data_IF_098546251754
#
_entry.id   IF_098546251754
#
_cell.length_a   1.000
_cell.length_b   1.000
_cell.length_c   1.000
_cell.angle_alpha   90.00
_cell.angle_beta   90.00
_cell.angle_gamma   90.00
#
_symmetry.space_group_name_H-M   'P 1'
#
loop_
_entity.id
_entity.type
_entity.pdbx_description
1 polymer ?
#
# COMPACT_ATOMS: atom_id res chain seq x y z
N UNK A 1 -13.73 -17.63 -7.70
CA UNK A 1 -12.84 -16.70 -7.82
C UNK A 1 -12.93 -14.99 -7.30
N UNK A 2 -14.09 -14.79 -7.06
CA UNK A 2 -14.27 -13.00 -6.55
C UNK A 2 -14.07 -12.45 -4.92
N UNK A 3 -13.87 -13.96 -4.25
CA UNK A 3 -14.09 -13.45 -2.53
C UNK A 3 -11.99 -13.93 -2.30
N UNK A 4 -11.17 -14.37 -3.16
CA UNK A 4 -9.70 -13.93 -3.01
C UNK A 4 -9.31 -12.75 -3.25
N UNK A 5 -10.35 -11.62 -4.56
CA UNK A 5 -9.67 -10.81 -4.73
C UNK A 5 -10.06 -9.40 -3.63
N UNK A 6 -10.90 -10.03 -2.91
CA UNK A 6 -11.53 -8.79 -1.55
C UNK A 6 -10.86 -9.33 -0.38
N UNK A 7 -10.30 -10.20 -0.12
CA UNK A 7 -9.50 -10.59 0.37
C UNK A 7 -8.21 -9.79 0.84
N UNK A 8 -7.58 -10.14 -0.54
CA UNK A 8 -6.18 -9.42 -0.73
C UNK A 8 -6.51 -7.75 -0.33
N UNK A 9 -7.63 -7.54 -0.99
CA UNK A 9 -8.04 -6.09 -0.85
C UNK A 9 -7.91 -5.60 1.05
N UNK A 10 -8.30 -6.51 1.39
CA UNK A 10 -8.38 -5.87 2.98
C UNK A 10 -6.94 -6.36 3.32
N UNK A 11 -6.60 -7.33 3.15
CA UNK A 11 -4.71 -7.95 3.93
C UNK A 11 -3.74 -6.47 3.05
N UNK A 12 -4.24 -6.11 1.98
CA UNK A 12 -3.09 -5.00 1.71
C UNK A 12 -3.57 -3.63 2.19
N UNK A 13 -4.85 -3.03 2.64
CA UNK A 13 -5.16 -1.97 3.56
C UNK A 13 -4.14 -2.30 4.86
N UNK A 14 -5.23 -3.20 5.23
CA UNK A 14 -4.74 -3.72 6.36
C UNK A 14 -3.27 -3.78 6.90
N UNK A 15 -2.69 -4.53 6.20
CA UNK A 15 -0.78 -4.52 5.98
C UNK A 15 -0.40 -3.21 5.81
N UNK A 16 -0.77 -2.10 4.67
CA UNK A 16 -0.15 -1.01 4.78
C UNK A 16 -0.44 -0.08 5.89
N UNK A 17 -1.65 -0.05 6.69
CA UNK A 17 -1.81 0.85 7.96
C UNK A 17 -1.18 0.09 8.94
N UNK A 18 -0.46 -1.39 8.87
CA UNK A 18 0.36 -1.52 10.10
C UNK A 18 1.58 -1.33 9.61
N UNK A 19 2.31 -1.32 8.44
CA UNK A 19 3.58 -1.06 8.02
C UNK A 19 3.86 0.87 8.07
N UNK A 20 2.91 0.99 8.02
CA UNK A 20 2.99 3.08 8.21
C UNK A 20 3.43 2.94 9.77
N UNK A 21 2.06 2.44 10.30
CA UNK A 21 2.28 2.76 11.63
C UNK A 21 4.05 2.29 12.52
N UNK A 22 4.16 0.91 12.27
CA UNK A 22 5.27 0.39 12.69
C UNK A 22 6.58 0.92 12.17
N UNK A 23 6.83 1.91 10.94
CA UNK A 23 7.71 2.98 10.46
C UNK A 23 7.54 4.08 11.38
N UNK A 24 6.62 4.65 12.06
CA UNK A 24 6.53 5.51 12.56
C UNK A 24 7.18 5.20 13.91
N UNK A 25 6.60 4.01 14.66
CA UNK A 25 7.60 3.29 15.57
C UNK A 25 8.98 3.28 15.70
N UNK A 26 9.46 2.82 14.57
CA UNK A 26 10.76 2.26 14.23
C UNK A 26 11.50 3.88 14.16
N UNK A 27 11.12 4.57 13.51
CA UNK A 27 11.72 6.09 13.73
C UNK A 27 11.58 6.74 14.93
N UNK A 28 10.49 6.67 15.83
CA UNK A 28 10.40 7.09 17.20
C UNK A 28 11.63 6.08 17.86
N UNK A 29 11.96 5.12 17.66
CA UNK A 29 12.83 3.88 18.34
C UNK A 29 14.10 4.36 17.93
N UNK A 30 14.40 5.04 16.64
CA UNK A 30 15.57 5.64 16.43
C UNK A 30 16.36 6.69 17.30
N UNK A 31 15.41 7.59 17.00
CA UNK A 31 15.51 8.30 18.10
C UNK A 31 16.13 8.73 20.12
N UNK A 32 16.35 7.58 20.33
CA UNK A 32 16.39 7.21 21.40
C UNK A 32 17.44 6.43 21.40
N UNK A 33 18.42 6.36 20.04
CA UNK A 33 19.98 5.73 20.11
C UNK A 33 21.12 6.62 20.28
N UNK A 34 21.92 6.69 20.95
CA UNK A 34 23.14 7.90 21.65
C UNK A 34 24.00 7.82 20.34
N UNK A 35 24.22 6.65 19.61
CA UNK A 35 25.02 6.50 18.51
C UNK A 35 24.65 7.55 17.27
N UNK A 36 25.17 8.42 16.74
CA UNK A 36 24.79 9.19 15.24
C UNK A 36 24.80 8.29 14.16
N UNK A 37 25.28 7.25 14.06
CA UNK A 37 25.29 6.46 13.01
C UNK A 37 24.60 5.26 13.01
N UNK A 38 24.58 5.06 13.89
CA UNK A 38 23.00 3.81 14.43
C UNK A 38 21.77 4.68 13.49
N UNK A 39 21.71 5.67 14.73
CA UNK A 39 20.81 7.15 14.11
C UNK A 39 20.18 7.55 12.86
N UNK A 40 21.62 7.58 12.04
CA UNK A 40 20.96 7.65 10.52
C UNK A 40 20.89 6.71 9.79
N UNK A 41 21.23 5.26 10.24
CA UNK A 41 21.04 4.02 9.86
C UNK A 41 19.40 3.34 9.92
N UNK A 42 19.23 4.03 11.25
CA UNK A 42 17.14 3.39 11.30
C UNK A 42 16.00 4.18 11.32
N UNK A 43 16.63 5.30 10.46
CA UNK A 43 15.94 6.61 10.36
C UNK A 43 15.64 6.27 8.64
N UNK A 44 16.91 6.06 8.30
CA UNK A 44 16.92 5.93 6.89
C UNK A 44 16.37 4.64 6.72
N UNK A 45 15.97 3.71 7.17
CA UNK A 45 15.65 2.00 7.32
C UNK A 45 13.99 2.13 7.67
N UNK A 46 13.80 2.92 9.05
CA UNK A 46 12.42 3.43 8.77
C UNK A 46 11.86 4.66 7.66
N UNK A 47 12.23 5.10 6.76
CA UNK A 47 12.21 6.22 5.78
C UNK A 47 11.53 5.51 4.77
N UNK A 48 12.66 4.21 4.33
CA UNK A 48 12.03 3.23 2.97
C UNK A 48 10.64 2.43 3.53
N UNK A 49 10.61 2.25 4.85
CA UNK A 49 9.68 1.46 5.58
C UNK A 49 8.51 2.40 5.01
N UNK A 50 8.21 3.57 5.37
CA UNK A 50 7.32 4.14 5.24
C UNK A 50 6.93 4.83 3.91
N UNK A 51 7.93 4.38 3.17
CA UNK A 51 8.03 4.97 1.75
C UNK A 51 7.24 4.11 0.84
N UNK A 52 8.12 2.66 0.94
CA UNK A 52 6.91 0.86 0.74
C UNK A 52 5.74 1.31 1.14
N UNK A 53 5.61 1.47 2.29
CA UNK A 53 4.45 1.72 2.78
C UNK A 53 2.75 2.49 1.80
N UNK A 54 3.79 3.76 1.33
CA UNK A 54 2.36 5.08 0.79
C UNK A 54 2.90 4.24 -0.32
N UNK A 55 3.36 3.22 -1.07
CA UNK A 55 3.32 2.66 -2.47
C UNK A 55 2.78 1.78 -2.57
N UNK A 56 2.69 1.35 -1.22
CA UNK A 56 1.35 -0.30 -1.52
C UNK A 56 -0.60 0.62 -1.26
N UNK A 57 -0.03 1.60 -0.37
CA UNK A 57 -0.94 2.42 -0.14
C UNK A 57 -1.79 2.87 -1.28
N UNK A 58 -0.79 3.60 -2.55
CA UNK A 58 -0.89 3.87 -3.56
C UNK A 58 -1.50 3.23 -4.71
N UNK A 59 -0.68 1.75 -4.60
CA UNK A 59 -0.68 0.77 -5.60
C UNK A 59 -2.45 0.31 -5.78
N UNK A 60 -2.99 0.23 -4.74
CA UNK A 60 -4.25 0.01 -3.96
C UNK A 60 -5.33 0.63 -4.86
N UNK A 61 -5.78 1.63 -4.73
CA UNK A 61 -6.81 2.39 -5.72
C UNK A 61 -6.50 2.20 -6.93
N UNK A 62 -5.00 2.08 -8.07
CA UNK A 62 -4.77 2.18 -9.50
C UNK A 62 -5.35 0.63 -9.56
N UNK A 63 -4.98 -0.43 -8.99
CA UNK A 63 -5.44 -1.78 -9.43
C UNK A 63 -7.27 -1.53 -9.20
N UNK A 64 -7.54 -1.19 -8.70
CA UNK A 64 -9.11 -1.08 -8.21
C UNK A 64 -9.55 0.00 -9.24
N UNK A 65 -9.31 1.22 -9.95
CA UNK A 65 -9.69 1.89 -10.75
C UNK A 65 -9.06 1.18 -12.16
N UNK A 66 -8.06 0.24 -12.60
CA UNK A 66 -7.90 -0.35 -13.34
C UNK A 66 -8.79 -1.58 -14.01
N UNK A 67 -9.55 -2.39 -12.92
CA UNK A 67 -10.04 -3.12 -12.79
C UNK A 67 -11.46 -2.66 -13.05
N UNK A 68 -11.72 -1.74 -12.17
CA UNK A 68 -13.57 -1.36 -12.70
C UNK A 68 -14.02 -0.45 -14.06
N UNK A 69 -12.56 0.13 -14.26
CA UNK A 69 -12.71 0.39 -16.07
C UNK A 69 -12.77 -0.71 -17.12
N UNK A 70 -12.35 -1.76 -16.91
CA UNK A 70 -12.47 -2.72 -17.56
C UNK A 70 -13.88 -3.32 -17.64
N UNK A 71 -13.96 -3.47 -15.96
CA UNK A 71 -15.51 -3.82 -16.06
C UNK A 71 -16.86 -2.69 -16.53
N UNK A 72 -16.44 -1.54 -16.92
CA UNK A 72 -17.25 -0.40 -17.52
C UNK A 72 -17.20 -0.54 -19.26
N UNK A 73 -15.79 -0.94 -19.53
CA UNK A 73 -15.80 -1.31 -20.77
C UNK A 73 -16.30 -2.32 -21.40
N UNK A 74 -16.79 -3.56 -21.12
CA UNK A 74 -17.17 -4.36 -21.35
C UNK A 74 -19.43 -4.76 -21.28
N UNK A 75 -19.28 -4.10 -20.53
CA UNK A 75 -20.86 -3.25 -20.56
C UNK A 75 -21.40 -2.87 -21.76
N UNK A 76 -20.73 -1.42 -22.14
CA UNK A 76 -20.86 -0.51 -23.37
C UNK A 76 -20.79 -1.73 -24.86
N UNK A 77 -20.05 -2.84 -24.63
CA UNK A 77 -20.29 -3.50 -26.16
C UNK A 77 -21.18 -4.64 -26.30
N UNK A 78 -21.86 -4.76 -25.40
CA UNK A 78 -23.04 -5.63 -25.10
C UNK A 78 -24.56 -4.86 -25.58
N UNK A 79 -24.82 -3.44 -25.47
CA UNK A 79 -25.81 -2.59 -25.96
C UNK A 79 -25.97 -2.33 -27.47
N UNK A 80 -24.90 -2.33 -28.38
CA UNK A 80 -24.88 -2.23 -29.73
C UNK A 80 -25.62 -3.70 -30.11
N UNK A 81 -26.97 -4.24 -30.32
CA UNK A 81 -26.90 -5.23 -31.02
C UNK A 81 -27.02 -4.86 -32.46
N UNK A 82 -25.97 -5.52 -33.43
CA UNK A 82 -25.81 -5.62 -35.19
C UNK A 82 -27.48 -5.52 -35.74
#
# INVERSE_FOLDING_TARGET
MKYTWWLVQIIMTLLSGLFLVFGIDLMTGSYSLNDPFSFIMTFFAASFVILISLTLFISFPIKMIRVYRQIKHQDNNKEQPS
#
